data_IF_468776257433
#
_entry.id   IF_468776257433
#
_cell.length_a   1.000
_cell.length_b   1.000
_cell.length_c   1.000
_cell.angle_alpha   90.00
_cell.angle_beta   90.00
_cell.angle_gamma   90.00
#
_symmetry.space_group_name_H-M   'P 1'
#
loop_
_entity.id
_entity.type
_entity.pdbx_description
1 polymer ?
#
# COMPACT_ATOMS: atom_id res chain seq x y z
N UNK A 1 -13.66 9.82 9.46
CA UNK A 1 -12.46 9.00 8.41
C UNK A 1 -11.78 9.89 7.72
N UNK A 2 -10.03 9.30 8.69
CA UNK A 2 -9.46 10.10 8.17
C UNK A 2 -7.38 9.46 7.58
N UNK A 3 -6.88 10.03 6.52
CA UNK A 3 -5.87 9.23 6.28
C UNK A 3 -4.67 9.98 6.69
N UNK A 4 -3.55 9.33 7.28
CA UNK A 4 -2.30 10.24 7.79
C UNK A 4 -1.43 9.76 7.24
N UNK A 5 -0.35 10.34 7.11
CA UNK A 5 0.87 9.75 6.47
C UNK A 5 2.17 9.94 7.56
N UNK A 6 3.43 8.99 7.94
CA UNK A 6 4.11 9.52 8.31
C UNK A 6 5.98 8.87 7.57
N UNK A 7 6.72 9.63 7.48
CA UNK A 7 8.46 9.10 7.20
C UNK A 7 9.07 8.85 8.32
N UNK A 8 8.76 8.74 9.95
CA UNK A 8 8.90 8.52 11.13
C UNK A 8 8.67 7.48 11.58
N UNK A 9 9.68 5.85 11.79
CA UNK A 9 9.17 4.69 11.94
C UNK A 9 9.25 4.82 13.56
N UNK A 10 9.53 5.80 14.53
CA UNK A 10 9.57 5.88 15.66
C UNK A 10 8.22 6.81 16.06
N UNK A 11 7.17 6.62 15.10
CA UNK A 11 5.94 7.44 15.32
C UNK A 11 4.61 6.11 16.00
N UNK A 12 3.81 6.84 16.28
CA UNK A 12 2.66 6.06 16.65
C UNK A 12 1.61 5.54 15.13
N UNK A 13 1.98 6.39 14.04
CA UNK A 13 1.37 6.01 12.87
C UNK A 13 1.89 4.63 12.44
N UNK A 14 3.31 4.80 12.45
CA UNK A 14 4.34 3.64 11.86
C UNK A 14 4.03 2.53 12.77
N UNK A 15 3.43 2.74 13.86
CA UNK A 15 3.09 1.09 14.75
C UNK A 15 1.97 0.70 14.57
N UNK A 16 1.16 1.58 14.01
CA UNK A 16 -0.43 1.27 13.67
C UNK A 16 -0.27 0.77 12.09
N UNK A 17 0.35 1.12 11.36
CA UNK A 17 0.58 0.61 10.37
C UNK A 17 0.96 -0.97 10.06
N UNK A 18 2.43 -1.11 11.15
CA UNK A 18 2.77 -2.63 11.46
C UNK A 18 1.77 -3.05 11.56
N UNK A 19 1.15 -2.88 12.68
CA UNK A 19 0.39 -3.82 13.24
C UNK A 19 -0.93 -4.25 11.92
N UNK A 20 -1.30 -3.23 11.16
CA UNK A 20 -2.36 -3.61 10.29
C UNK A 20 -1.54 -4.91 9.42
N UNK A 21 -0.33 -4.71 8.81
CA UNK A 21 0.50 -5.22 8.16
C UNK A 21 0.62 -6.54 8.34
N UNK A 22 0.81 -7.07 9.68
CA UNK A 22 1.09 -7.83 10.56
C UNK A 22 -0.26 -9.18 10.48
N UNK A 23 -1.14 -8.17 10.81
CA UNK A 23 -2.36 -9.13 10.89
C UNK A 23 -2.76 -9.67 9.68
N UNK A 24 -2.96 -8.45 8.62
CA UNK A 24 -3.00 -9.20 7.64
C UNK A 24 -2.32 -10.10 6.30
N UNK A 25 -0.86 -9.81 6.67
CA UNK A 25 0.42 -10.35 5.64
C UNK A 25 0.79 -11.63 6.69
N UNK A 26 0.89 -11.31 7.81
CA UNK A 26 1.65 -12.66 8.83
C UNK A 26 0.38 -13.47 9.26
N UNK A 27 -0.69 -13.00 9.53
CA UNK A 27 -1.43 -13.68 10.41
C UNK A 27 -2.22 -14.85 9.49
N UNK A 28 -2.49 -13.52 8.08
CA UNK A 28 -4.25 -14.03 7.60
C UNK A 28 -3.12 -14.88 6.20
N UNK A 29 -2.32 -14.33 5.85
CA UNK A 29 -1.29 -14.71 4.52
C UNK A 29 -0.65 -15.80 4.77
N UNK A 30 0.14 -15.86 5.93
CA UNK A 30 1.35 -16.78 5.90
C UNK A 30 2.70 -16.04 5.77
N UNK A 31 2.59 -14.82 5.29
CA UNK A 31 4.09 -14.74 4.57
C UNK A 31 5.01 -14.32 6.01
N UNK A 32 6.30 -14.78 6.24
CA UNK A 32 7.36 -14.76 7.15
C UNK A 32 7.36 -12.95 7.44
N UNK A 33 7.74 -12.86 8.76
CA UNK A 33 8.17 -11.87 9.76
C UNK A 33 9.48 -11.17 9.02
N UNK A 34 10.24 -11.87 8.51
CA UNK A 34 11.59 -11.38 8.38
C UNK A 34 11.54 -11.20 6.74
N UNK A 35 10.54 -11.21 6.27
CA UNK A 35 9.91 -10.37 4.38
C UNK A 35 8.73 -9.36 4.35
N UNK A 36 7.92 -9.65 5.80
CA UNK A 36 7.10 -8.58 5.78
C UNK A 36 8.06 -6.91 6.23
N UNK A 37 8.88 -6.66 7.28
CA UNK A 37 9.33 -5.96 7.68
C UNK A 37 10.88 -6.30 7.14
N UNK A 38 11.13 -5.07 6.23
CA UNK A 38 11.98 -5.16 4.86
C UNK A 38 13.26 -3.78 5.29
N UNK A 39 13.91 -4.10 4.70
CA UNK A 39 15.01 -2.32 4.65
C UNK A 39 14.36 -1.49 4.37
N UNK A 40 13.48 -1.27 3.63
CA UNK A 40 12.79 -0.24 2.69
C UNK A 40 12.01 0.36 3.66
N UNK A 41 11.87 0.10 5.39
CA UNK A 41 10.82 0.67 6.11
C UNK A 41 10.77 2.46 6.47
N UNK A 42 12.69 2.49 6.40
CA UNK A 42 12.64 4.01 6.92
C UNK A 42 12.90 5.02 5.37
N UNK A 43 12.93 4.16 4.16
CA UNK A 43 12.55 5.27 3.06
C UNK A 43 11.11 5.55 2.78
N UNK A 44 10.19 5.02 3.03
CA UNK A 44 9.04 4.75 3.07
C UNK A 44 8.10 6.02 3.02
N UNK A 45 6.80 6.39 2.65
CA UNK A 45 6.03 7.31 3.20
C UNK A 45 4.88 5.80 4.07
N UNK A 46 4.29 6.16 5.16
CA UNK A 46 3.80 5.28 5.41
C UNK A 46 2.38 5.60 6.02
N UNK A 47 1.18 5.50 4.90
CA UNK A 47 -0.23 5.63 5.44
C UNK A 47 -0.94 4.83 5.61
N UNK A 48 -1.79 5.45 6.98
CA UNK A 48 -3.20 4.70 7.92
C UNK A 48 -4.44 5.26 7.74
N UNK A 49 -5.18 4.72 7.60
CA UNK A 49 -6.48 5.06 7.39
C UNK A 49 -7.27 5.14 8.84
N UNK A 50 -7.87 5.83 9.54
CA UNK A 50 -8.35 5.87 10.80
C UNK A 50 -9.90 5.88 10.70
N UNK A 51 -10.62 5.32 11.49
CA UNK A 51 -12.13 5.56 11.37
C UNK A 51 -12.23 6.77 12.18
N UNK A 52 -13.59 7.55 12.30
CA UNK A 52 -14.50 8.76 13.45
C UNK A 52 -14.04 8.24 14.22
N UNK A 53 -13.77 6.99 15.15
CA UNK A 53 -13.34 6.77 16.54
C UNK A 53 -11.77 6.23 16.65
N UNK A 54 -10.94 6.87 15.95
CA UNK A 54 -10.03 6.72 15.69
C UNK A 54 -9.06 5.37 15.84
N UNK A 55 -9.65 4.43 15.16
CA UNK A 55 -9.46 3.19 15.06
C UNK A 55 -8.82 2.62 13.59
N UNK A 56 -7.63 2.30 13.85
CA UNK A 56 -6.93 2.06 12.54
C UNK A 56 -7.57 0.84 11.64
N UNK A 57 -7.66 1.17 10.37
CA UNK A 57 -8.57 0.21 9.60
C UNK A 57 -7.76 -0.31 8.47
N UNK A 58 -6.73 0.61 7.97
CA UNK A 58 -6.25 -0.05 6.86
C UNK A 58 -4.53 0.52 6.60
N UNK A 59 -3.70 0.44 5.63
CA UNK A 59 -2.73 0.78 5.22
C UNK A 59 -1.67 0.82 4.03
N UNK A 60 -1.40 1.82 3.87
CA UNK A 60 -0.64 1.75 2.84
C UNK A 60 0.93 2.26 2.57
N UNK A 61 1.88 1.81 2.04
CA UNK A 61 3.27 2.61 1.88
C UNK A 61 4.04 2.79 0.39
N UNK A 62 4.07 4.19 0.53
CA UNK A 62 4.75 4.50 -1.08
C UNK A 62 6.27 4.72 -0.82
N UNK A 63 7.19 3.80 -1.89
CA UNK A 63 8.67 4.08 -1.77
C UNK A 63 9.00 4.78 -2.88
N UNK A 64 9.96 6.29 -2.71
CA UNK A 64 10.26 6.44 -3.60
C UNK A 64 11.35 6.51 -4.36
N UNK A 65 11.46 6.11 -5.84
CA UNK A 65 12.62 6.03 -6.73
C UNK A 65 12.88 7.24 -7.20
N UNK A 66 13.92 6.95 -8.43
CA UNK A 66 14.16 8.04 -8.84
C UNK A 66 13.42 8.20 -10.78
N UNK A 67 13.15 9.11 -11.24
CA UNK A 67 12.65 9.83 -12.49
C UNK A 67 10.92 9.90 -11.98
N UNK A 68 11.11 10.48 -10.91
CA UNK A 68 9.79 11.31 -10.47
C UNK A 68 8.61 9.70 -10.57
N UNK A 69 9.06 8.83 -9.95
CA UNK A 69 8.26 7.25 -9.85
C UNK A 69 8.33 7.11 -8.42
N UNK A 70 7.04 6.70 -8.11
CA UNK A 70 6.95 5.76 -6.75
C UNK A 70 6.36 4.46 -6.43
N UNK A 71 6.64 3.30 -5.33
CA UNK A 71 6.07 2.49 -5.80
C UNK A 71 5.43 1.72 -4.56
N UNK A 72 4.28 1.64 -4.83
CA UNK A 72 3.31 1.73 -3.97
C UNK A 72 2.96 0.16 -3.59
N UNK A 73 3.28 0.04 -2.14
CA UNK A 73 3.79 -1.49 -1.39
C UNK A 73 2.34 -1.75 -0.25
N UNK A 74 2.44 -3.03 -0.14
CA UNK A 74 1.75 -3.14 1.21
C UNK A 74 0.81 -2.61 1.57
N UNK A 75 -0.04 -2.63 0.90
CA UNK A 75 -2.05 -1.99 1.12
C UNK A 75 -2.53 -3.18 1.60
N UNK A 76 -3.29 -2.43 2.48
CA UNK A 76 -3.91 -4.04 3.26
C UNK A 76 -4.92 -3.00 4.05
N UNK A 77 -6.04 -3.64 4.30
CA UNK A 77 -7.42 -3.47 4.92
C UNK A 77 -7.74 -4.83 5.87
N UNK A 78 -7.79 -4.36 7.23
CA UNK A 78 -8.42 -5.41 8.37
C UNK A 78 -9.12 -5.90 7.72
N UNK A 79 -9.61 -7.58 7.83
CA UNK A 79 -10.79 -8.24 7.20
C UNK A 79 -12.08 -8.08 7.72
N UNK A 80 -12.23 -7.06 8.73
CA UNK A 80 -13.22 -6.58 9.53
C UNK A 80 -13.84 -5.29 8.85
N UNK A 81 -12.94 -4.63 7.81
CA UNK A 81 -13.45 -3.36 7.34
C UNK A 81 -13.36 -3.61 5.70
N UNK A 82 -13.19 -4.63 5.47
CA UNK A 82 -13.31 -4.65 3.66
C UNK A 82 -14.76 -4.78 3.52
N UNK A 83 -14.73 -4.64 1.60
CA UNK A 83 -15.78 -4.37 1.16
C UNK A 83 -16.51 -2.77 1.10
N UNK A 84 -15.96 -2.21 1.93
CA UNK A 84 -16.54 -0.64 2.39
C UNK A 84 -15.60 0.50 1.51
N UNK A 85 -15.15 0.35 0.58
CA UNK A 85 -14.65 0.94 -0.63
C UNK A 85 -13.12 2.05 0.39
N UNK A 86 -12.49 1.47 1.32
CA UNK A 86 -11.82 1.86 2.24
C UNK A 86 -10.21 2.03 1.59
N UNK A 87 -9.79 0.64 0.56
CA UNK A 87 -9.00 0.94 -0.19
C UNK A 87 -8.41 1.85 -1.11
N UNK A 88 -9.62 2.22 -2.00
CA UNK A 88 -9.78 3.29 -2.71
C UNK A 88 -9.76 4.69 -2.41
N UNK A 89 -9.73 4.96 -1.54
CA UNK A 89 -9.99 5.79 -0.35
C UNK A 89 -8.76 5.74 0.24
N UNK A 90 -7.27 4.98 0.47
CA UNK A 90 -6.56 5.12 0.80
C UNK A 90 -5.43 5.04 -0.69
N UNK A 91 -5.53 4.44 -1.65
CA UNK A 91 -4.81 4.71 -2.74
C UNK A 91 -4.53 5.97 -3.31
N UNK A 92 -6.32 6.93 -3.04
CA UNK A 92 -6.24 8.40 -3.07
C UNK A 92 -5.12 8.88 -2.84
N UNK A 93 -5.67 8.77 -1.57
CA UNK A 93 -4.55 9.76 -0.35
C UNK A 93 -3.38 9.91 -1.18
N UNK A 94 -3.04 8.50 -1.39
CA UNK A 94 -1.11 8.27 -1.63
C UNK A 94 -1.13 8.92 -2.92
N UNK A 95 -1.89 8.51 -3.60
CA UNK A 95 -1.55 9.10 -5.00
C UNK A 95 -1.65 10.77 -5.14
N UNK A 96 -2.59 11.56 -4.33
CA UNK A 96 -2.29 12.79 -4.19
C UNK A 96 -1.38 13.25 -3.60
N UNK A 97 -1.07 12.66 -2.40
CA UNK A 97 0.26 13.13 -1.72
C UNK A 97 1.28 12.60 -2.70
N UNK A 98 1.62 11.78 -3.57
CA UNK A 98 2.73 11.96 -4.41
C UNK A 98 3.18 12.62 -5.40
N UNK A 99 1.88 13.29 -6.26
CA UNK A 99 1.70 14.23 -6.74
C UNK A 99 1.49 15.70 -6.73
N UNK A 100 1.45 16.03 -5.31
CA UNK A 100 1.84 16.96 -4.58
C UNK A 100 2.98 17.47 -4.19
N UNK A 101 3.91 16.18 -4.37
CA UNK A 101 5.31 15.90 -3.88
C UNK A 101 6.21 16.03 -5.43
N UNK A 102 5.23 16.15 -6.64
CA UNK A 102 6.26 16.41 -7.64
C UNK A 102 6.15 14.96 -8.50
N UNK A 103 6.05 13.95 -7.86
CA UNK A 103 6.09 12.42 -8.34
C UNK A 103 4.91 12.42 -9.55
N UNK A 104 4.99 12.11 -10.85
CA UNK A 104 4.20 11.67 -11.92
C UNK A 104 3.77 10.68 -12.15
N UNK A 105 4.37 9.41 -11.88
CA UNK A 105 4.19 7.57 -11.74
C UNK A 105 3.74 6.90 -10.53
N UNK A 106 3.35 6.27 -10.22
CA UNK A 106 3.02 4.79 -9.76
C UNK A 106 3.08 3.65 -10.29
N UNK A 107 3.66 3.16 -9.25
CA UNK A 107 4.42 1.80 -9.89
C UNK A 107 3.37 0.37 -8.68
N UNK A 108 3.19 -0.61 -8.84
CA UNK A 108 3.01 -1.21 -8.07
C UNK A 108 3.27 -2.68 -8.68
N UNK A 109 3.42 -4.05 -8.18
CA UNK A 109 2.78 -5.42 -8.30
C UNK A 109 1.88 -5.41 -7.31
N UNK A 110 0.61 -5.97 -8.86
CA UNK A 110 -0.49 -6.70 -7.75
C UNK A 110 -0.52 -8.44 -7.97
N UNK A 111 -1.25 -8.63 -6.49
CA UNK A 111 -2.02 -10.07 -6.76
C UNK A 111 -2.87 -10.04 -8.16
N UNK A 112 -2.43 -11.51 -8.99
CA UNK A 112 -3.57 -11.56 -10.13
C UNK A 112 -5.21 -11.38 -9.86
N UNK A 113 -5.25 -11.46 -8.20
CA UNK A 113 -6.86 -12.06 -8.06
C UNK A 113 -7.10 -10.06 -7.52
N UNK A 114 -6.26 -9.56 -7.23
CA UNK A 114 -6.60 -7.99 -6.98
C UNK A 114 -6.26 -6.79 -8.35
N UNK A 115 -6.19 -7.63 -9.44
CA UNK A 115 -5.52 -6.96 -10.86
C UNK A 115 -6.91 -6.17 -11.08
N UNK A 116 -8.48 -6.14 -11.29
CA UNK A 116 -9.30 -5.90 -11.47
C UNK A 116 -9.51 -4.38 -10.88
N UNK A 117 -9.42 -4.24 -9.05
CA UNK A 117 -9.48 -3.53 -8.45
C UNK A 117 -8.40 -2.35 -8.50
N UNK A 118 -7.44 -2.58 -8.98
CA UNK A 118 -5.82 -1.63 -9.72
C UNK A 118 -6.75 -0.93 -11.12
N UNK A 119 -7.52 -2.00 -12.03
CA UNK A 119 -7.73 -1.12 -13.42
C UNK A 119 -8.84 -0.91 -12.96
N UNK A 120 -9.72 -0.60 -12.08
CA UNK A 120 -10.86 0.27 -11.42
C UNK A 120 -10.64 1.48 -11.41
N UNK A 121 -8.81 1.64 -10.44
CA UNK A 121 -8.62 3.31 -10.37
C UNK A 121 -7.66 3.68 -10.92
N UNK A 122 -7.25 3.06 -12.19
CA UNK A 122 -6.78 3.77 -13.53
C UNK A 122 -5.54 3.26 -13.93
N UNK A 123 -5.01 1.82 -13.00
CA UNK A 123 -3.85 1.51 -13.82
C UNK A 123 -3.84 0.84 -14.42
N UNK A 124 -2.67 0.28 -15.51
CA UNK A 124 -2.73 -0.51 -16.33
C UNK A 124 -1.93 -1.69 -16.24
N UNK A 125 -1.65 -3.04 -16.72
CA UNK A 125 -0.79 -3.84 -16.24
C UNK A 125 0.11 -3.91 -17.60
N UNK A 126 1.26 -4.14 -17.27
CA UNK A 126 2.91 -4.25 -18.15
C UNK A 126 3.62 -5.38 -17.92
N UNK A 127 4.20 -6.07 -18.37
CA UNK A 127 5.39 -6.98 -18.57
C UNK A 127 4.73 -8.12 -18.10
N UNK A 128 5.70 -9.21 -17.83
CA UNK A 128 5.08 -10.63 -17.73
C UNK A 128 4.96 -10.66 -15.90
N UNK A 129 3.64 -11.84 -16.26
CA UNK A 129 3.53 -12.12 -14.81
C UNK A 129 4.79 -12.92 -13.92
N UNK A 130 4.55 -12.37 -12.69
CA UNK A 130 5.61 -13.32 -11.97
C UNK A 130 5.23 -13.70 -10.85
N UNK A 131 5.70 -14.40 -10.26
CA UNK A 131 5.32 -14.74 -8.75
C UNK A 131 6.47 -14.14 -7.36
N UNK A 132 5.47 -13.80 -6.38
CA UNK A 132 5.75 -13.03 -4.89
C UNK A 132 5.08 -13.78 -3.99
N UNK A 133 6.04 -14.40 -2.83
CA UNK A 133 5.51 -14.81 -1.65
C UNK A 133 4.84 -16.51 -2.09
N UNK A 134 4.93 -17.23 -3.53
CA UNK A 134 4.32 -18.16 -4.07
C UNK A 134 2.90 -17.74 -4.49
N UNK A 135 2.75 -16.49 -4.60
CA UNK A 135 1.68 -15.83 -5.67
C UNK A 135 1.92 -15.58 -6.79
N UNK A 136 0.71 -15.77 -7.72
CA UNK A 136 0.79 -14.85 -9.39
C UNK A 136 0.89 -13.08 -8.87
N UNK A 137 1.61 -12.81 -9.60
CA UNK A 137 1.96 -11.36 -9.61
C UNK A 137 1.47 -10.37 -11.58
N UNK A 138 1.13 -9.48 -11.21
CA UNK A 138 1.79 -8.17 -12.33
C UNK A 138 1.92 -7.11 -11.74
N UNK A 139 2.93 -6.60 -12.43
CA UNK A 139 2.93 -5.01 -12.57
C UNK A 139 2.31 -4.20 -13.08
N UNK A 140 2.01 -3.10 -12.78
CA UNK A 140 0.89 -2.13 -13.20
C UNK A 140 1.38 -0.94 -12.74
N UNK A 141 0.80 -0.08 -13.82
CA UNK A 141 1.33 1.36 -13.11
C UNK A 141 0.36 2.75 -13.37
N UNK A 142 0.29 4.09 -13.17
CA UNK A 142 -0.26 4.51 -13.62
C UNK A 142 0.23 6.08 -13.45
N UNK A 143 -0.01 6.82 -14.76
CA UNK A 143 0.38 8.58 -14.63
C UNK A 143 -0.56 9.15 -13.73
N UNK A 144 -0.11 10.29 -12.77
CA UNK A 144 -0.32 11.18 -11.65
C UNK A 144 -0.77 12.31 -12.59
#
# INVERSE_FOLDING_TARGET
MKVVQTKDTMSNIYLDAVRIRHQVFVVEQGVPLSREIDKDEAHCIHFVLYSDKKEPQGTVRLLPLENGKMKLQRMAILSEYRHQGLGKILIEEAENFAKNQGYNTILLGSQSTAETFYEKLGYTAYGDPFEDAGMPHIYMKKTL
#
